data_IF_803961422880
#
_entry.id   IF_803961422880
#
_cell.length_a   1.000
_cell.length_b   1.000
_cell.length_c   1.000
_cell.angle_alpha   90.00
_cell.angle_beta   90.00
_cell.angle_gamma   90.00
#
_symmetry.space_group_name_H-M   'P 1'
#
loop_
_entity.id
_entity.type
_entity.pdbx_description
1 polymer ?
#
# COMPACT_ATOMS: atom_id res chain seq x y z
N UNK A 1 4.56 9.90 -39.10
CA UNK A 1 3.76 10.44 -37.70
C UNK A 1 4.44 11.39 -37.04
N UNK A 2 3.78 12.28 -36.20
CA UNK A 2 4.38 13.48 -35.31
C UNK A 2 4.70 12.71 -33.95
N UNK A 3 5.58 12.62 -33.35
CA UNK A 3 5.51 12.15 -31.99
C UNK A 3 5.84 13.46 -30.96
N UNK A 4 5.24 12.96 -29.80
CA UNK A 4 5.39 14.19 -28.66
C UNK A 4 6.44 14.41 -27.73
N UNK A 5 7.81 13.26 -28.54
CA UNK A 5 8.65 13.19 -27.83
C UNK A 5 10.00 12.86 -28.74
N UNK A 6 10.66 13.79 -29.34
CA UNK A 6 12.03 13.43 -29.53
C UNK A 6 13.31 13.35 -28.89
N UNK A 7 14.28 12.38 -29.09
CA UNK A 7 15.75 12.26 -28.48
C UNK A 7 16.55 12.78 -29.56
N UNK A 8 16.25 13.69 -30.66
CA UNK A 8 17.09 14.21 -31.64
C UNK A 8 16.23 14.49 -32.68
N UNK A 9 16.73 15.96 -32.97
CA UNK A 9 16.11 16.31 -34.16
C UNK A 9 16.76 15.91 -35.74
N UNK A 10 17.63 15.16 -35.64
CA UNK A 10 18.05 14.64 -36.97
C UNK A 10 17.18 13.96 -37.91
N UNK A 11 17.00 14.42 -39.25
CA UNK A 11 15.99 13.67 -40.03
C UNK A 11 14.55 13.70 -39.61
N UNK A 12 14.16 15.18 -39.23
CA UNK A 12 12.79 16.19 -39.04
C UNK A 12 13.14 16.85 -40.27
N UNK A 13 11.94 17.14 -40.93
CA UNK A 13 11.62 17.73 -41.96
C UNK A 13 11.84 19.29 -41.43
N UNK A 14 12.72 20.26 -42.43
CA UNK A 14 13.29 21.53 -41.70
C UNK A 14 11.48 22.54 -41.27
N UNK A 15 10.25 21.81 -41.47
CA UNK A 15 9.23 22.95 -41.26
C UNK A 15 8.70 22.53 -40.32
N UNK A 16 8.97 21.09 -39.61
CA UNK A 16 8.85 20.81 -37.86
C UNK A 16 9.61 20.93 -37.05
N UNK A 17 10.88 21.52 -37.06
CA UNK A 17 11.47 22.02 -36.09
C UNK A 17 11.32 22.82 -34.94
N UNK A 18 10.68 23.70 -35.75
CA UNK A 18 10.32 25.14 -35.20
C UNK A 18 8.63 24.34 -34.26
N UNK A 19 8.24 23.18 -34.46
CA UNK A 19 7.61 22.79 -33.64
C UNK A 19 7.93 22.61 -32.33
N UNK A 20 8.90 22.00 -31.84
CA UNK A 20 9.51 21.11 -31.14
C UNK A 20 10.34 22.19 -30.01
N UNK A 21 10.15 21.72 -28.71
CA UNK A 21 11.14 22.83 -28.10
C UNK A 21 11.98 21.75 -27.37
N UNK A 22 13.56 22.04 -26.20
CA UNK A 22 14.12 21.44 -26.04
C UNK A 22 14.01 21.70 -24.77
N UNK A 23 13.71 20.31 -24.00
CA UNK A 23 13.40 20.09 -22.37
C UNK A 23 14.13 19.27 -22.05
N UNK A 24 14.98 19.28 -21.03
CA UNK A 24 15.99 18.20 -20.34
C UNK A 24 16.60 17.10 -21.26
N UNK A 25 17.15 17.68 -22.26
CA UNK A 25 17.95 17.27 -23.29
C UNK A 25 17.14 16.12 -24.02
N UNK A 26 16.02 16.11 -24.32
CA UNK A 26 15.03 15.80 -25.65
C UNK A 26 13.98 17.07 -26.11
N UNK A 27 13.45 16.86 -27.19
CA UNK A 27 12.24 17.40 -27.99
C UNK A 27 11.20 17.18 -27.67
N UNK A 28 10.23 18.22 -27.45
CA UNK A 28 9.08 18.09 -26.92
C UNK A 28 8.32 18.97 -28.21
N UNK A 29 6.66 18.32 -28.98
CA UNK A 29 6.19 18.96 -29.95
C UNK A 29 5.09 20.03 -29.01
N UNK A 30 5.65 21.45 -29.14
CA UNK A 30 4.35 22.61 -28.60
C UNK A 30 3.23 22.62 -29.42
N UNK A 31 2.47 22.37 -28.82
CA UNK A 31 0.63 22.53 -28.90
C UNK A 31 0.38 23.61 -28.26
N UNK A 32 -0.31 24.14 -29.26
CA UNK A 32 -1.00 25.47 -28.83
C UNK A 32 -2.45 25.01 -28.53
N UNK A 33 -2.57 25.97 -26.95
CA UNK A 33 -3.77 25.78 -26.40
C UNK A 33 -4.04 24.42 -25.70
N UNK A 34 -3.12 23.63 -25.33
CA UNK A 34 -2.83 22.87 -24.19
C UNK A 34 -2.09 23.28 -23.17
N UNK A 35 -2.64 22.57 -22.23
CA UNK A 35 -1.68 23.16 -21.14
C UNK A 35 -0.28 21.79 -21.29
N UNK A 36 0.70 22.49 -21.84
CA UNK A 36 1.62 21.14 -22.18
C UNK A 36 2.02 21.01 -20.46
N UNK A 37 1.76 19.77 -20.23
CA UNK A 37 1.62 19.15 -19.00
C UNK A 37 3.10 18.52 -19.15
N UNK A 38 3.65 19.47 -18.30
CA UNK A 38 4.91 18.84 -18.18
C UNK A 38 4.60 17.02 -17.35
N UNK A 39 6.03 16.41 -16.94
CA UNK A 39 5.53 14.82 -16.60
C UNK A 39 5.41 15.43 -15.26
N UNK A 40 5.80 16.40 -14.70
CA UNK A 40 5.20 16.74 -13.33
C UNK A 40 4.32 17.90 -12.52
N UNK A 41 3.40 18.23 -13.45
CA UNK A 41 2.30 19.46 -12.91
C UNK A 41 1.15 18.29 -12.47
N UNK A 42 0.95 18.27 -11.73
CA UNK A 42 -0.65 18.01 -10.99
C UNK A 42 -0.94 16.56 -10.35
N UNK A 43 0.10 15.51 -10.60
CA UNK A 43 -0.03 14.45 -9.72
C UNK A 43 0.65 14.52 -8.07
N UNK A 44 0.81 15.38 -7.88
CA UNK A 44 1.04 15.77 -6.06
C UNK A 44 0.06 15.77 -5.47
N UNK A 45 -0.70 16.82 -5.82
CA UNK A 45 -2.31 17.25 -5.35
C UNK A 45 -3.15 15.70 -5.57
N UNK A 46 -2.84 15.17 -5.81
CA UNK A 46 -4.02 13.62 -6.53
C UNK A 46 -3.19 12.52 -5.44
N UNK A 47 -1.80 12.48 -5.29
CA UNK A 47 -0.94 12.06 -4.29
C UNK A 47 -1.09 11.83 -2.94
N UNK A 48 -1.35 13.45 -2.74
CA UNK A 48 -1.30 13.86 -1.16
C UNK A 48 -2.87 13.44 -0.78
N UNK A 49 -3.63 13.92 -1.56
CA UNK A 49 -5.07 12.93 -1.43
C UNK A 49 -5.17 11.82 -1.01
N UNK A 50 -4.87 11.35 -1.99
CA UNK A 50 -4.53 9.16 -1.19
C UNK A 50 -4.05 9.19 0.00
N UNK A 51 -2.49 9.37 -0.30
CA UNK A 51 -1.84 9.75 1.29
C UNK A 51 -3.12 10.25 2.39
N UNK A 52 -3.88 11.23 2.19
CA UNK A 52 -4.63 12.01 3.34
C UNK A 52 -5.90 10.64 3.59
N UNK A 53 -6.28 10.37 2.53
CA UNK A 53 -7.62 8.96 2.48
C UNK A 53 -6.39 8.17 3.35
N UNK A 54 -5.76 7.82 3.09
CA UNK A 54 -4.90 6.44 3.66
C UNK A 54 -4.66 6.74 4.81
N UNK A 55 -4.46 7.69 5.26
CA UNK A 55 -4.13 7.89 6.65
C UNK A 55 -5.92 7.85 7.58
N UNK A 56 -6.67 8.44 6.57
CA UNK A 56 -8.10 8.84 7.61
C UNK A 56 -8.18 7.34 7.58
N UNK A 57 -7.76 6.25 6.86
CA UNK A 57 -8.86 5.45 6.87
C UNK A 57 -8.35 3.74 7.49
N UNK A 58 -6.87 4.38 7.48
CA UNK A 58 -6.03 3.55 8.65
C UNK A 58 -6.53 4.24 10.36
N UNK A 59 -6.15 5.41 10.30
CA UNK A 59 -7.04 6.01 11.25
C UNK A 59 -8.56 5.33 12.25
N UNK A 60 -9.28 5.18 11.24
CA UNK A 60 -10.56 4.65 11.83
C UNK A 60 -10.60 3.41 11.39
N UNK A 61 -9.56 2.41 10.74
CA UNK A 61 -9.53 0.78 11.14
C UNK A 61 -8.85 0.88 12.48
N UNK A 62 -7.83 1.41 12.56
CA UNK A 62 -7.30 1.48 14.41
C UNK A 62 -8.14 1.92 15.18
N UNK A 63 -9.01 2.41 14.94
CA UNK A 63 -9.77 3.10 15.98
C UNK A 63 -11.02 2.02 16.37
N UNK A 64 -11.04 1.33 14.91
CA UNK A 64 -12.02 0.17 15.13
C UNK A 64 -11.71 -0.93 15.47
N UNK A 65 -10.05 -1.47 15.47
CA UNK A 65 -9.26 -2.44 16.39
C UNK A 65 -8.90 -1.74 17.68
N UNK A 66 -8.55 -0.40 18.20
CA UNK A 66 -8.60 -0.27 19.34
C UNK A 66 -10.37 -0.39 20.48
N UNK A 67 -11.20 -0.32 19.78
CA UNK A 67 -12.29 -0.44 19.90
C UNK A 67 -12.67 -1.91 20.47
N UNK A 68 -12.05 -2.87 19.36
CA UNK A 68 -12.17 -4.13 19.56
C UNK A 68 -12.26 -5.23 20.28
N UNK A 69 -10.21 -4.47 20.70
CA UNK A 69 -9.77 -4.96 21.62
C UNK A 69 -10.15 -4.73 22.98
N UNK A 70 -10.01 -3.11 23.34
CA UNK A 70 -11.40 -2.97 24.41
C UNK A 70 -12.14 -3.56 24.90
N UNK A 71 -13.06 -3.59 24.15
CA UNK A 71 -14.32 -4.51 24.24
C UNK A 71 -14.03 -6.33 24.59
N UNK A 72 -12.87 -6.73 24.18
CA UNK A 72 -12.61 -7.69 24.48
C UNK A 72 -11.88 -7.95 25.52
N UNK A 73 -11.00 -6.80 25.76
CA UNK A 73 -10.15 -6.62 27.27
C UNK A 73 -11.14 -6.87 28.49
N UNK A 74 -12.35 -5.96 28.13
CA UNK A 74 -13.50 -5.10 29.18
C UNK A 74 -14.11 -6.76 29.52
N UNK A 75 -13.94 -7.54 28.29
CA UNK A 75 -14.94 -8.89 28.45
C UNK A 75 -13.95 -9.84 29.45
N UNK A 76 -13.27 -10.17 29.13
CA UNK A 76 -11.95 -10.46 29.82
C UNK A 76 -12.03 -10.42 31.32
N UNK A 77 -11.74 -9.18 31.66
CA UNK A 77 -11.63 -8.69 32.90
C UNK A 77 -13.23 -8.66 33.53
N UNK A 78 -14.24 -8.43 32.62
CA UNK A 78 -15.44 -8.61 33.53
C UNK A 78 -15.61 -10.37 34.03
N UNK A 79 -15.20 -11.51 33.03
CA UNK A 79 -15.47 -12.84 33.47
C UNK A 79 -14.54 -12.96 34.23
N UNK A 80 -13.29 -12.53 34.56
CA UNK A 80 -12.54 -12.90 35.38
C UNK A 80 -12.75 -12.37 36.95
N UNK A 81 -13.93 -10.99 36.89
CA UNK A 81 -13.96 -10.65 38.19
C UNK A 81 -15.64 -11.45 38.47
N UNK A 82 -16.48 -11.69 37.78
CA UNK A 82 -17.59 -12.50 37.57
C UNK A 82 -17.49 -13.72 38.01
N UNK A 83 -16.02 -14.55 37.74
CA UNK A 83 -15.74 -15.70 38.59
C UNK A 83 -16.35 -16.52 37.40
N UNK A 84 -16.60 -16.49 36.04
CA UNK A 84 -16.98 -17.11 34.97
C UNK A 84 -15.68 -17.73 34.66
N UNK A 85 -15.43 -19.16 35.11
CA UNK A 85 -14.15 -19.85 34.72
C UNK A 85 -14.50 -20.70 33.60
N UNK A 86 -15.68 -21.04 32.98
CA UNK A 86 -16.29 -21.73 31.89
C UNK A 86 -15.86 -21.08 30.64
N UNK A 87 -16.12 -19.07 30.68
CA UNK A 87 -15.84 -18.28 29.93
C UNK A 87 -14.06 -18.27 29.65
N UNK A 88 -13.46 -17.94 30.55
CA UNK A 88 -11.65 -17.84 30.90
C UNK A 88 -11.40 -19.64 30.21
N UNK A 89 -11.86 -20.30 30.40
CA UNK A 89 -11.22 -21.67 30.03
C UNK A 89 -11.09 -21.98 28.75
N UNK A 90 -12.27 -22.13 28.21
CA UNK A 90 -12.66 -21.29 26.48
C UNK A 90 -11.48 -20.68 26.13
N UNK A 91 -11.75 -19.81 26.35
CA UNK A 91 -10.25 -18.55 25.91
C UNK A 91 -9.39 -18.61 25.91
N UNK A 92 -8.91 -19.19 26.89
CA UNK A 92 -7.54 -20.21 27.24
C UNK A 92 -7.30 -21.00 26.59
N UNK A 93 -7.93 -22.07 25.87
CA UNK A 93 -8.09 -22.91 25.36
C UNK A 93 -7.95 -23.17 23.09
N UNK A 94 -8.55 -21.67 22.99
CA UNK A 94 -9.14 -21.12 21.58
C UNK A 94 -7.19 -20.58 21.68
N UNK A 95 -6.80 -19.96 22.52
CA UNK A 95 -5.48 -19.21 22.38
C UNK A 95 -4.41 -20.53 22.17
N UNK A 96 -4.63 -21.44 23.13
CA UNK A 96 -3.53 -22.50 23.41
C UNK A 96 -3.48 -23.47 21.28
N UNK A 97 -4.91 -23.81 21.81
CA UNK A 97 -5.12 -24.21 20.15
C UNK A 97 -4.32 -23.76 18.57
N UNK A 98 -4.89 -22.35 19.18
CA UNK A 98 -4.15 -21.37 17.83
C UNK A 98 -2.67 -21.21 17.89
N UNK A 99 -2.10 -21.08 19.27
CA UNK A 99 -0.27 -21.46 19.29
C UNK A 99 -0.10 -22.52 19.20
N UNK A 100 -0.69 -23.73 19.49
CA UNK A 100 0.17 -25.35 18.90
C UNK A 100 -0.34 -25.17 17.26
N UNK A 101 -1.36 -24.74 16.53
CA UNK A 101 -1.07 -24.60 15.07
C UNK A 101 -0.69 -23.58 14.54
N UNK A 102 -0.48 -22.49 15.38
CA UNK A 102 0.77 -21.55 14.20
C UNK A 102 2.14 -22.37 14.42
N UNK A 103 2.77 -23.07 15.29
CA UNK A 103 3.76 -23.54 15.76
C UNK A 103 3.94 -24.78 15.26
N UNK A 104 3.09 -25.65 14.58
CA UNK A 104 3.27 -26.33 13.66
C UNK A 104 3.22 -26.10 12.36
N UNK A 105 3.10 -25.12 11.94
CA UNK A 105 3.04 -24.39 11.02
C UNK A 105 4.00 -24.19 10.30
N UNK A 106 4.72 -23.30 11.59
CA UNK A 106 6.29 -22.84 11.28
C UNK A 106 7.13 -23.91 11.14
N UNK A 107 7.14 -24.90 12.28
CA UNK A 107 7.61 -26.24 12.25
C UNK A 107 7.95 -26.99 10.86
N UNK A 108 6.51 -27.16 9.88
CA UNK A 108 6.41 -27.50 8.71
C UNK A 108 7.17 -26.04 7.47
N UNK A 109 6.85 -25.49 7.82
CA UNK A 109 7.86 -24.24 7.05
C UNK A 109 9.04 -24.67 6.83
N UNK A 110 9.38 -24.68 8.16
CA UNK A 110 11.18 -24.36 8.47
C UNK A 110 11.68 -26.06 7.68
N UNK A 111 10.69 -27.06 8.36
CA UNK A 111 11.38 -28.55 7.65
C UNK A 111 11.04 -28.50 5.99
N UNK A 112 10.01 -27.84 5.34
CA UNK A 112 10.76 -27.86 3.67
C UNK A 112 11.72 -27.11 3.57
N UNK A 113 11.64 -25.50 4.22
CA UNK A 113 12.85 -24.86 4.10
C UNK A 113 14.10 -25.83 3.49
N UNK A 114 14.70 -26.55 4.83
CA UNK A 114 15.53 -27.70 5.20
C UNK A 114 15.87 -28.81 3.88
N UNK A 115 14.19 -29.07 3.75
CA UNK A 115 14.56 -30.13 2.65
C UNK A 115 14.77 -29.48 1.07
N UNK A 116 14.24 -27.98 1.08
CA UNK A 116 14.95 -27.68 -0.09
C UNK A 116 16.35 -27.35 -0.57
N UNK A 117 16.59 -27.13 0.60
CA UNK A 117 18.28 -26.70 0.77
C UNK A 117 19.44 -27.91 0.78
N UNK A 118 18.84 -28.88 1.18
CA UNK A 118 19.36 -30.39 0.89
C UNK A 118 19.46 -30.61 -0.35
#
# INVERSE_FOLDING_TARGET
MLKYQLDSLEGLEASLIPLYVEKDGKYYLQIDGVPQSQPNEDVTGLKAKVEELLAEKKAEAKKRQEAEEAAKRAAEEHARKTGDVDALQKSWEEKYTKALTDKDQTVLSLQAQIQKLT
#
